data_IF_539406490580
#
_entry.id   IF_539406490580
#
_cell.length_a   1.000
_cell.length_b   1.000
_cell.length_c   1.000
_cell.angle_alpha   90.00
_cell.angle_beta   90.00
_cell.angle_gamma   90.00
#
_symmetry.space_group_name_H-M   'P 1'
#
loop_
_entity.id
_entity.type
_entity.pdbx_description
1 polymer ?
#
# COMPACT_ATOMS: atom_id res chain seq x y z
N UNK A 1 -12.49 1.26 -24.00
CA UNK A 1 -10.96 0.81 -23.75
C UNK A 1 -10.37 2.08 -24.64
N UNK A 2 -8.74 2.01 -23.77
CA UNK A 2 -7.87 2.84 -24.43
C UNK A 2 -7.01 2.36 -24.85
N UNK A 3 -5.98 2.29 -26.36
CA UNK A 3 -4.85 1.40 -26.63
C UNK A 3 -3.92 1.86 -26.16
N UNK A 4 -2.73 1.23 -25.65
CA UNK A 4 -1.56 1.49 -25.04
C UNK A 4 -0.60 0.75 -26.05
N UNK A 5 0.35 1.05 -26.76
CA UNK A 5 1.59 0.34 -27.65
C UNK A 5 2.86 0.94 -26.42
N UNK A 6 2.96 -0.15 -26.68
CA UNK A 6 4.51 -0.15 -25.53
C UNK A 6 5.74 -1.24 -25.91
N UNK A 7 6.86 -0.81 -26.04
CA UNK A 7 7.79 -1.23 -26.70
C UNK A 7 8.75 -1.82 -26.05
N UNK A 8 8.56 -3.68 -25.46
CA UNK A 8 9.14 -4.28 -24.54
C UNK A 8 10.22 -4.84 -25.43
N UNK A 9 11.64 -5.22 -24.35
CA UNK A 9 12.53 -6.02 -24.68
C UNK A 9 11.80 -7.68 -25.18
N UNK A 10 12.46 -8.19 -26.16
CA UNK A 10 12.12 -9.72 -26.54
C UNK A 10 12.07 -10.70 -25.31
N UNK A 11 13.05 -10.93 -24.76
CA UNK A 11 12.94 -12.10 -23.60
C UNK A 11 12.24 -11.28 -22.39
N UNK A 12 11.61 -10.29 -21.69
CA UNK A 12 10.81 -8.99 -20.98
C UNK A 12 9.49 -9.80 -21.65
N UNK A 13 9.11 -9.73 -23.08
CA UNK A 13 7.40 -10.30 -23.86
C UNK A 13 7.53 -11.85 -23.28
N UNK A 14 8.64 -12.54 -23.49
CA UNK A 14 8.66 -13.52 -23.59
C UNK A 14 8.10 -14.59 -22.14
N UNK A 15 8.68 -14.22 -21.35
CA UNK A 15 8.55 -14.59 -19.75
C UNK A 15 7.33 -13.98 -19.51
N UNK A 16 6.54 -12.59 -19.74
CA UNK A 16 5.76 -12.15 -19.91
C UNK A 16 4.11 -13.08 -20.09
N UNK A 17 4.88 -13.74 -21.48
CA UNK A 17 3.90 -14.63 -22.19
C UNK A 17 4.11 -16.41 -20.82
N UNK A 18 4.70 -16.50 -20.91
CA UNK A 18 5.15 -17.76 -19.70
C UNK A 18 4.40 -17.91 -18.84
N UNK A 19 4.47 -16.67 -17.51
CA UNK A 19 3.64 -15.72 -16.62
C UNK A 19 1.82 -15.55 -17.08
N UNK A 20 1.95 -15.21 -17.86
CA UNK A 20 0.34 -14.90 -18.55
C UNK A 20 -0.46 -17.13 -18.49
N UNK A 21 0.28 -17.77 -19.16
CA UNK A 21 -0.13 -19.06 -19.30
C UNK A 21 -0.13 -19.90 -18.23
N UNK A 22 0.70 -19.62 -17.01
CA UNK A 22 0.73 -20.05 -15.84
C UNK A 22 -0.55 -19.90 -14.72
N UNK A 23 -0.83 -18.60 -15.13
CA UNK A 23 -1.60 -17.92 -14.15
C UNK A 23 -3.53 -18.11 -15.09
N UNK A 24 -3.41 -18.69 -15.80
CA UNK A 24 -4.55 -18.58 -16.84
C UNK A 24 -5.35 -17.34 -17.08
N UNK A 25 -4.52 -16.56 -17.33
CA UNK A 25 -4.20 -14.79 -17.94
C UNK A 25 -4.11 -14.38 -19.00
N UNK A 26 -4.60 -13.43 -19.58
CA UNK A 26 -4.05 -12.56 -21.01
C UNK A 26 -2.46 -11.83 -20.33
N UNK A 27 -1.59 -11.51 -21.02
CA UNK A 27 -0.38 -10.69 -21.19
C UNK A 27 -0.54 -9.29 -20.74
N UNK A 28 -2.16 -8.75 -21.46
CA UNK A 28 -3.30 -7.06 -21.10
C UNK A 28 -3.55 -7.39 -19.51
N UNK A 29 -4.14 -8.69 -19.07
CA UNK A 29 -4.78 -8.84 -17.76
C UNK A 29 -3.37 -8.33 -16.85
N UNK A 30 -2.67 -9.25 -17.21
CA UNK A 30 -1.10 -8.87 -16.29
C UNK A 30 -0.82 -7.38 -16.32
N UNK A 31 -0.72 -6.78 -17.44
CA UNK A 31 -0.22 -5.53 -17.72
C UNK A 31 -1.29 -4.31 -16.63
N UNK A 32 -2.68 -4.96 -17.04
CA UNK A 32 -3.44 -4.16 -16.28
C UNK A 32 -3.56 -4.00 -14.58
N UNK A 33 -3.58 -5.21 -13.62
CA UNK A 33 -3.10 -5.68 -12.83
C UNK A 33 -1.83 -4.82 -12.69
N UNK A 34 -0.88 -4.88 -13.13
CA UNK A 34 0.37 -4.02 -12.27
C UNK A 34 -0.19 -2.93 -12.67
N UNK A 35 -0.46 -2.00 -13.48
CA UNK A 35 -0.86 -0.59 -13.42
C UNK A 35 -1.99 -0.20 -12.38
N UNK A 36 -2.71 -0.89 -11.82
CA UNK A 36 -3.28 -0.76 -11.25
C UNK A 36 -2.73 -0.95 -9.76
N UNK A 37 -1.90 -1.79 -9.65
CA UNK A 37 -1.03 -2.47 -8.27
C UNK A 37 -0.12 -0.81 -7.96
N UNK A 38 0.26 -0.20 -8.94
CA UNK A 38 1.34 0.83 -9.73
C UNK A 38 0.45 2.11 -9.09
N UNK A 39 -0.68 2.27 -9.12
CA UNK A 39 -1.41 3.49 -9.02
C UNK A 39 -1.84 3.53 -7.70
N UNK A 40 -2.00 2.22 -6.91
CA UNK A 40 -2.48 2.39 -5.59
C UNK A 40 -1.90 2.18 -4.59
N UNK A 41 -0.64 1.91 -4.70
CA UNK A 41 0.83 1.85 -3.78
C UNK A 41 1.60 3.22 -3.77
N UNK A 42 1.11 4.40 -4.70
CA UNK A 42 1.28 4.92 -4.39
C UNK A 42 -0.04 6.32 -3.78
N UNK A 43 -0.94 5.81 -4.03
CA UNK A 43 -2.24 6.52 -3.61
C UNK A 43 -2.27 6.14 -2.01
N UNK A 44 -2.14 5.13 -1.78
CA UNK A 44 -2.67 4.93 -0.37
C UNK A 44 -1.75 5.48 0.44
N UNK A 45 -0.39 5.03 0.09
CA UNK A 45 0.92 5.79 1.24
C UNK A 45 0.55 7.41 1.32
N UNK A 46 0.08 8.26 0.01
CA UNK A 46 0.29 9.60 0.06
C UNK A 46 -1.21 9.73 1.33
N UNK A 47 -2.25 8.47 1.10
CA UNK A 47 -3.59 9.26 1.63
C UNK A 47 -3.37 9.07 2.82
N UNK A 48 -2.54 7.93 3.90
CA UNK A 48 -2.39 7.65 4.76
C UNK A 48 -1.37 8.80 5.63
N UNK A 49 -0.05 9.73 4.71
CA UNK A 49 0.17 10.50 5.17
C UNK A 49 -0.46 11.38 5.09
N UNK A 50 -1.48 12.01 4.81
CA UNK A 50 -2.59 13.14 4.45
C UNK A 50 -3.01 12.71 5.91
N UNK A 51 -3.59 11.57 6.07
CA UNK A 51 -4.71 11.31 7.38
C UNK A 51 -3.80 11.04 8.98
N UNK A 52 -2.48 11.13 9.04
CA UNK A 52 -1.68 10.96 9.49
C UNK A 52 -1.68 12.68 10.08
N UNK A 53 -1.07 13.41 9.03
CA UNK A 53 -0.91 15.33 9.63
C UNK A 53 -2.21 15.86 9.77
N UNK A 54 -3.26 15.05 9.32
CA UNK A 54 -4.72 15.82 9.51
C UNK A 54 -4.50 15.39 11.35
N UNK A 55 -4.69 14.41 11.80
CA UNK A 55 -4.90 13.59 13.10
C UNK A 55 -3.85 14.23 14.07
N UNK A 56 -2.80 14.17 13.57
CA UNK A 56 -1.58 14.91 14.46
C UNK A 56 -2.01 16.36 14.72
N UNK A 57 -2.25 16.89 13.42
CA UNK A 57 -2.93 18.70 13.70
C UNK A 57 -3.61 18.86 14.70
N UNK A 58 -4.89 17.88 14.77
CA UNK A 58 -5.88 18.15 16.27
C UNK A 58 -5.16 17.99 17.19
N UNK A 59 -4.18 17.25 17.23
CA UNK A 59 -3.64 17.16 18.98
C UNK A 59 -3.18 18.13 19.53
N UNK A 60 -3.80 18.92 19.95
CA UNK A 60 -2.68 19.94 20.80
C UNK A 60 -2.35 19.99 22.00
N UNK A 61 -2.89 19.14 22.72
CA UNK A 61 -2.13 18.90 23.78
C UNK A 61 -2.17 17.01 24.05
N UNK A 62 -0.73 16.34 24.65
CA UNK A 62 -1.05 14.79 25.05
C UNK A 62 -0.31 15.16 26.02
N UNK A 63 -0.64 14.24 27.30
CA UNK A 63 0.10 13.85 28.32
C UNK A 63 -0.57 12.15 28.46
N UNK A 64 0.73 11.42 28.42
CA UNK A 64 0.41 9.76 28.51
C UNK A 64 -0.30 9.79 29.64
N UNK A 65 -0.15 10.28 30.87
CA UNK A 65 -0.63 10.21 32.16
C UNK A 65 -2.27 10.40 32.41
N UNK A 66 -3.00 11.32 31.44
CA UNK A 66 -4.24 11.47 31.13
C UNK A 66 -5.15 9.97 30.58
N UNK A 67 -4.09 9.37 30.04
CA UNK A 67 -4.76 7.91 29.86
C UNK A 67 -4.53 6.58 30.64
N UNK A 68 -3.27 6.73 31.38
CA UNK A 68 -2.95 5.73 32.07
C UNK A 68 -2.25 6.28 33.42
N UNK A 69 -2.58 5.77 34.68
CA UNK A 69 -1.50 6.16 35.86
C UNK A 69 -0.64 4.97 35.85
N UNK A 70 0.63 5.73 36.63
CA UNK A 70 1.52 4.90 36.46
C UNK A 70 1.32 3.49 37.28
N UNK A 71 0.51 3.54 38.63
CA UNK A 71 0.85 2.18 38.99
C UNK A 71 -0.58 1.41 37.96
N UNK A 72 -1.47 1.89 37.51
CA UNK A 72 -1.75 0.73 36.27
C UNK A 72 -1.35 0.40 34.91
N UNK A 73 -0.17 1.35 34.99
CA UNK A 73 0.77 0.67 34.21
C UNK A 73 1.67 -0.41 34.23
N UNK A 74 2.17 -0.38 35.83
CA UNK A 74 2.74 -1.37 36.23
C UNK A 74 2.12 -2.73 36.54
N UNK A 75 0.92 -2.40 37.05
CA UNK A 75 -0.27 -3.76 37.16
C UNK A 75 -0.36 -4.35 35.75
N UNK A 76 -0.44 -3.81 34.46
CA UNK A 76 -0.33 -4.29 33.18
C UNK A 76 0.67 -5.43 33.00
N UNK A 77 2.16 -4.82 33.63
CA UNK A 77 2.67 -5.41 32.96
C UNK A 77 3.44 -6.76 34.00
N UNK A 78 2.05 -7.24 34.74
CA UNK A 78 2.37 -7.79 35.91
C UNK A 78 1.34 -9.35 35.14
N UNK A 79 0.74 -9.15 33.89
CA UNK A 79 0.03 -10.05 33.31
C UNK A 79 0.56 -10.94 32.10
#
# INVERSE_FOLDING_TARGET
>A
MKNLTVTVPEDVYRQARIRAAEEGVSVSALVTRYLRELAHSGADFAAKVELQERVLSEISAFRAVDRLSRDEVHDRAVR
#
